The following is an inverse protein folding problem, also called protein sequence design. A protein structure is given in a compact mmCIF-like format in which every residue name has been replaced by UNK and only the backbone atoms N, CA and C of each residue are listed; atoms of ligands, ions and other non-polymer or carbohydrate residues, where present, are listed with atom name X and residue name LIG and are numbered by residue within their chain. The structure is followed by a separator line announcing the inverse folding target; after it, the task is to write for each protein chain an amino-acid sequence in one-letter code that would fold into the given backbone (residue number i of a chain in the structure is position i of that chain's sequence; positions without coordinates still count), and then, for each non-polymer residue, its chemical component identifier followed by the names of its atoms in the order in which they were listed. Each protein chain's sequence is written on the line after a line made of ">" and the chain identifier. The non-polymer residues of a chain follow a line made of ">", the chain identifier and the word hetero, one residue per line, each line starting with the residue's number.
data_IF_959533445805
#
_entry.id   IF_959533445805
#
_cell.length_a   1.000
_cell.length_b   1.000
_cell.length_c   1.000
_cell.angle_alpha   90.00
_cell.angle_beta   90.00
_cell.angle_gamma   90.00
#
_symmetry.space_group_name_H-M   'P 1'
#
loop_
_entity.id
_entity.type
_entity.pdbx_description
1 polymer ?
#
# COMPACT_ATOMS: atom_id res chain seq x y z
N UNK A 1 36.41 21.98 19.69
CA UNK A 1 35.45 22.90 19.78
C UNK A 1 34.82 22.12 21.42
N UNK A 2 35.00 22.92 22.36
CA UNK A 2 34.74 22.74 23.86
C UNK A 2 33.00 23.35 24.13
N UNK A 3 32.73 22.17 23.35
CA UNK A 3 31.10 22.41 23.37
C UNK A 3 30.74 22.18 24.87
N UNK A 4 29.30 22.75 25.32
CA UNK A 4 29.00 22.54 26.07
C UNK A 4 28.35 21.13 26.29
N UNK A 5 28.59 20.81 28.16
CA UNK A 5 27.93 19.08 28.61
C UNK A 5 26.83 18.72 28.03
N UNK A 6 25.54 19.64 28.43
CA UNK A 6 24.78 19.47 27.76
C UNK A 6 24.22 20.03 26.65
N UNK A 7 24.87 20.35 25.35
CA UNK A 7 24.58 20.17 23.99
C UNK A 7 24.92 19.19 23.44
N UNK A 8 26.13 18.49 23.78
CA UNK A 8 26.79 17.08 23.30
C UNK A 8 25.74 15.77 23.94
N UNK A 9 25.08 15.94 25.12
CA UNK A 9 23.56 15.23 25.66
C UNK A 9 22.50 15.57 24.70
N UNK A 10 22.40 16.71 24.37
CA UNK A 10 20.95 16.95 23.54
C UNK A 10 21.04 15.98 22.08
N UNK A 11 22.71 16.43 21.62
CA UNK A 11 23.02 15.87 20.29
C UNK A 11 22.58 14.11 20.17
N UNK A 12 23.39 13.49 21.12
CA UNK A 12 23.40 11.88 21.76
C UNK A 12 21.55 11.81 21.48
N UNK A 13 20.99 12.75 21.99
CA UNK A 13 19.50 12.01 21.93
C UNK A 13 19.01 11.94 20.73
N UNK A 14 19.30 13.10 20.16
CA UNK A 14 18.44 12.93 18.62
C UNK A 14 19.05 12.16 18.02
N UNK A 15 20.70 11.68 18.00
CA UNK A 15 20.98 10.90 17.03
C UNK A 15 20.20 10.00 17.52
N UNK A 16 20.03 9.47 18.96
CA UNK A 16 19.24 7.79 19.26
C UNK A 16 18.21 8.01 18.60
N UNK A 17 17.27 8.62 19.22
CA UNK A 17 16.03 8.99 18.40
C UNK A 17 15.92 8.54 17.21
N UNK A 18 16.85 9.56 15.99
CA UNK A 18 16.85 9.32 14.79
C UNK A 18 16.75 7.62 14.11
N UNK A 19 18.03 7.23 15.09
CA UNK A 19 18.47 6.04 14.83
C UNK A 19 16.89 4.54 14.60
N UNK A 20 16.18 5.05 16.08
CA UNK A 20 14.85 4.38 16.45
C UNK A 20 14.16 4.78 15.05
N UNK A 21 13.70 5.79 14.99
CA UNK A 21 12.74 5.89 13.98
C UNK A 21 13.64 5.24 12.57
N UNK A 22 14.61 5.44 12.39
CA UNK A 22 14.90 4.55 11.28
C UNK A 22 15.07 3.14 11.51
N UNK A 23 15.11 2.82 12.41
CA UNK A 23 15.45 0.97 12.67
C UNK A 23 13.85 0.37 12.51
N UNK A 24 12.91 1.04 13.70
CA UNK A 24 11.50 0.71 13.27
C UNK A 24 10.82 0.89 11.89
N UNK A 25 11.43 2.37 11.43
CA UNK A 25 10.97 2.16 9.50
C UNK A 25 11.29 1.24 9.06
N UNK A 26 12.32 0.58 9.09
CA UNK A 26 12.85 -0.36 8.26
C UNK A 26 12.54 -1.82 8.78
N UNK A 27 12.38 -2.05 9.96
CA UNK A 27 11.61 -3.34 10.46
C UNK A 27 10.54 -3.20 10.90
N UNK A 28 9.41 -2.57 10.10
CA UNK A 28 7.94 -2.25 10.09
C UNK A 28 7.91 -2.93 8.30
N UNK A 29 7.66 -4.13 8.14
CA UNK A 29 7.19 -4.70 6.79
C UNK A 29 6.07 -3.91 6.41
N UNK A 30 6.68 -2.78 4.86
CA UNK A 30 5.84 -2.17 4.19
C UNK A 30 4.76 -2.39 3.48
N UNK A 31 4.44 -3.77 3.85
CA UNK A 31 3.65 -4.15 2.65
C UNK A 31 2.04 -4.42 3.67
N UNK A 32 1.01 -3.89 3.85
CA UNK A 32 0.21 -4.51 4.84
C UNK A 32 -0.72 -5.26 4.19
N UNK A 33 -0.21 -6.17 3.13
CA UNK A 33 -0.82 -7.49 2.27
C UNK A 33 0.20 -8.19 2.91
N UNK A 34 1.06 -8.19 3.63
CA UNK A 34 2.10 -9.39 4.30
C UNK A 34 2.85 -10.00 3.30
N UNK A 35 3.50 -11.30 2.91
CA UNK A 35 4.26 -11.70 1.71
C UNK A 35 3.38 -11.44 0.29
N UNK A 36 3.94 -10.48 -0.06
CA UNK A 36 3.82 -9.81 -1.58
C UNK A 36 3.33 -11.57 -2.47
N UNK A 37 4.23 -12.79 -2.88
CA UNK A 37 4.21 -13.39 -3.50
C UNK A 37 2.71 -14.67 -3.32
N UNK A 38 2.35 -14.40 -2.01
CA UNK A 38 1.39 -15.15 -1.11
C UNK A 38 0.06 -13.87 -1.55
N UNK A 39 0.08 -12.69 -1.61
CA UNK A 39 -1.17 -11.51 -1.93
C UNK A 39 -1.60 -11.62 -3.14
N UNK A 40 -0.23 -12.02 -4.33
CA UNK A 40 -0.51 -11.76 -5.85
C UNK A 40 -1.73 -13.28 -6.34
N UNK A 41 -0.96 -13.94 -5.36
CA UNK A 41 -1.82 -15.29 -5.97
C UNK A 41 -3.28 -15.39 -5.26
N UNK A 42 -3.38 -14.85 -4.38
CA UNK A 42 -4.60 -15.10 -3.45
C UNK A 42 -5.72 -13.79 -4.33
N UNK A 43 -5.10 -12.56 -4.48
CA UNK A 43 -5.24 -11.55 -4.75
C UNK A 43 -5.88 -11.95 -6.14
N UNK A 44 -5.03 -12.36 -7.36
CA UNK A 44 -5.62 -13.01 -8.65
C UNK A 44 -6.67 -13.93 -8.47
N UNK A 45 -6.33 -14.99 -7.82
CA UNK A 45 -7.50 -15.99 -7.60
C UNK A 45 -9.12 -15.25 -7.25
N UNK A 46 -9.01 -14.09 -6.37
CA UNK A 46 -10.20 -13.51 -6.29
C UNK A 46 -10.83 -12.65 -7.65
N UNK A 47 -9.47 -11.94 -8.00
CA UNK A 47 -9.97 -11.08 -9.31
C UNK A 47 -10.70 -12.08 -10.34
N UNK A 48 -10.28 -13.74 -10.35
CA UNK A 48 -10.60 -14.33 -11.61
C UNK A 48 -12.07 -15.07 -11.20
N UNK A 49 -12.30 -15.05 -10.20
CA UNK A 49 -13.22 -16.19 -9.37
C UNK A 49 -14.96 -15.09 -8.68
N UNK A 50 -14.35 -13.71 -8.09
CA UNK A 50 -15.72 -13.27 -7.75
C UNK A 50 -16.87 -12.77 -8.44
N UNK A 51 -18.19 -12.77 -7.98
CA UNK A 51 -18.88 -12.52 -9.32
C UNK A 51 -19.86 -11.40 -8.29
N UNK A 52 -18.88 -10.82 -7.65
CA UNK A 52 -19.31 -9.93 -6.61
C UNK A 52 -18.37 -8.70 -6.24
N UNK A 53 -18.29 -7.90 -7.63
CA UNK A 53 -16.87 -6.66 -7.09
C UNK A 53 -17.28 -5.75 -6.55
N UNK A 54 -18.92 -5.40 -5.87
CA UNK A 54 -19.43 -4.24 -5.12
C UNK A 54 -18.94 -4.29 -3.87
N UNK A 55 -18.83 -5.70 -3.29
CA UNK A 55 -19.12 -6.01 -2.05
C UNK A 55 -17.06 -6.32 -1.98
N UNK A 56 -16.55 -6.75 -2.42
CA UNK A 56 -14.93 -7.34 -2.73
C UNK A 56 -14.28 -6.47 -3.38
N UNK A 57 -14.33 -5.36 -4.10
CA UNK A 57 -13.03 -4.54 -4.63
C UNK A 57 -12.97 -3.25 -3.87
N UNK A 58 -14.15 -3.35 -3.99
CA UNK A 58 -14.81 -1.51 -3.93
C UNK A 58 -14.26 -0.81 -2.05
N UNK A 59 -13.83 -2.22 -1.34
CA UNK A 59 -13.37 -1.73 -0.14
C UNK A 59 -11.80 -0.91 0.29
N UNK A 60 -11.43 -1.92 -1.02
CA UNK A 60 -9.67 -1.44 -1.41
C UNK A 60 -9.34 -0.32 -2.63
N UNK A 61 -10.70 -0.43 -3.48
CA UNK A 61 -10.35 0.13 -5.12
C UNK A 61 -11.46 1.17 -4.85
N UNK A 62 -11.28 2.65 -4.14
CA UNK A 62 -11.98 3.76 -4.19
C UNK A 62 -12.34 4.23 -5.94
N UNK A 63 -11.18 4.07 -6.80
CA UNK A 63 -11.91 4.20 -8.14
C UNK A 63 -12.82 3.24 -9.01
N UNK A 64 -14.01 3.25 -8.93
CA UNK A 64 -14.99 2.48 -9.05
C UNK A 64 -14.21 2.23 -10.63
N UNK A 65 -14.77 3.29 -11.40
CA UNK A 65 -14.57 3.65 -12.82
C UNK A 65 -12.98 2.72 -13.64
N UNK A 66 -12.08 2.90 -13.22
CA UNK A 66 -10.99 2.49 -13.47
C UNK A 66 -10.69 1.11 -13.69
N UNK A 67 -11.34 0.35 -12.82
CA UNK A 67 -11.23 -1.63 -12.73
C UNK A 67 -11.84 -2.13 -13.73
N UNK A 68 -13.15 -1.29 -13.87
CA UNK A 68 -14.03 -2.31 -14.49
C UNK A 68 -13.37 -1.11 -16.11
N UNK A 69 -13.75 -0.58 -16.23
CA UNK A 69 -12.71 0.28 -17.35
C UNK A 69 -11.76 -0.72 -18.34
N UNK A 70 -10.98 -1.03 -17.65
CA UNK A 70 -9.70 -1.43 -17.66
C UNK A 70 -9.79 -2.69 -18.22
N UNK A 71 -10.41 -3.60 -17.23
CA UNK A 71 -11.33 -4.86 -17.95
C UNK A 71 -11.64 -5.07 -19.17
N UNK A 72 -12.79 -3.80 -19.16
CA UNK A 72 -13.65 -3.82 -20.32
C UNK A 72 -12.88 -3.91 -21.59
N UNK A 73 -11.86 -2.73 -21.59
CA UNK A 73 -10.75 -1.97 -22.57
C UNK A 73 -9.81 -3.60 -23.47
N UNK A 74 -9.44 -4.16 -22.04
CA UNK A 74 -8.73 -5.30 -22.41
C UNK A 74 -9.38 -6.71 -23.06
N UNK A 75 -10.56 -6.68 -22.71
CA UNK A 75 -11.60 -7.97 -22.79
C UNK A 75 -12.18 -7.40 -24.61
N UNK A 76 -11.71 -6.51 -24.96
CA UNK A 76 -12.41 -5.51 -26.19
C UNK A 76 -14.07 -5.18 -26.44
N UNK A 77 -14.75 -5.25 -24.80
CA UNK A 77 -15.74 -5.00 -24.39
C UNK A 77 -16.85 -3.34 -24.49
N UNK A 78 -16.74 -2.97 -25.52
CA UNK A 78 -17.61 -1.70 -25.68
C UNK A 78 -18.82 -1.66 -24.74
N UNK A 79 -19.29 -0.94 -23.38
CA UNK A 79 -20.07 -0.34 -22.86
C UNK A 79 -20.92 0.44 -23.67
N UNK A 80 -22.00 0.63 -23.59
CA UNK A 80 -23.27 1.24 -24.67
C UNK A 80 -23.58 2.25 -23.44
N UNK A 81 -23.06 2.73 -22.28
CA UNK A 81 -23.18 3.47 -21.19
C UNK A 81 -21.90 3.32 -20.79
N UNK A 82 -21.69 4.85 -20.20
CA UNK A 82 -20.25 5.12 -19.12
C UNK A 82 -20.16 4.26 -18.05
N UNK A 83 -19.51 3.50 -17.53
CA UNK A 83 -19.31 3.10 -16.04
C UNK A 83 -18.99 3.98 -15.28
N UNK A 84 -20.16 4.51 -13.78
CA UNK A 84 -19.88 5.24 -12.98
C UNK A 84 -18.64 5.58 -12.48
#
# INVERSE_FOLDING_TARGET
>A
MKGSPIARVITLLFIVAFALVGYFAMTKDKNPHGDLAQWEREHGRVVNTNRDPERFCYKCHTEKAAYCSRCHQERGVSLSVPLP
#
